data_IF_198704603213
#
_entry.id   IF_198704603213
#
_cell.length_a   1.000
_cell.length_b   1.000
_cell.length_c   1.000
_cell.angle_alpha   90.00
_cell.angle_beta   90.00
_cell.angle_gamma   90.00
#
_symmetry.space_group_name_H-M   'P 1'
#
loop_
_entity.id
_entity.type
_entity.pdbx_description
1 polymer ?
#
# COMPACT_ATOMS: atom_id res chain seq x y z
N UNK A 1 14.72 -8.34 -22.34
CA UNK A 1 13.40 -8.06 -21.02
C UNK A 1 12.26 -7.77 -21.41
N UNK A 2 11.59 -9.35 -21.01
CA UNK A 2 10.71 -9.33 -20.73
C UNK A 2 9.82 -8.98 -19.68
N UNK A 3 9.28 -7.23 -19.68
CA UNK A 3 8.58 -6.46 -18.81
C UNK A 3 7.06 -7.33 -18.58
N UNK A 4 7.12 -8.04 -17.46
CA UNK A 4 5.89 -8.95 -16.89
C UNK A 4 5.14 -7.94 -16.34
N UNK A 5 4.27 -6.88 -17.37
CA UNK A 5 3.28 -6.32 -16.48
C UNK A 5 2.48 -6.77 -16.21
N UNK A 6 2.15 -6.94 -14.41
CA UNK A 6 1.87 -7.36 -13.31
C UNK A 6 -0.01 -6.69 -13.72
N UNK A 7 -0.74 -6.91 -13.55
CA UNK A 7 -2.09 -6.81 -13.98
C UNK A 7 -2.77 -5.89 -12.66
N UNK A 8 -3.44 -4.36 -13.29
CA UNK A 8 -3.43 -3.72 -12.40
C UNK A 8 -4.26 -4.28 -11.07
N UNK A 9 -3.53 -2.96 -10.04
CA UNK A 9 -4.03 -3.58 -8.66
C UNK A 9 -5.17 -3.34 -8.28
N UNK A 10 -6.20 -3.89 -8.74
CA UNK A 10 -7.83 -3.85 -8.98
C UNK A 10 -8.45 -3.11 -7.47
N UNK A 11 -7.48 -4.50 -6.27
CA UNK A 11 -7.90 -3.98 -5.43
C UNK A 11 -7.61 -3.02 -4.01
N UNK A 12 -6.30 -2.42 -4.94
CA UNK A 12 -5.56 -0.99 -4.08
C UNK A 12 -7.10 0.24 -4.94
N UNK A 13 -6.99 0.08 -5.85
CA UNK A 13 -8.14 0.98 -6.61
C UNK A 13 -9.30 1.11 -6.02
N UNK A 14 -10.07 -0.02 -5.56
CA UNK A 14 -11.69 -0.02 -4.90
C UNK A 14 -11.07 0.24 -3.19
N UNK A 15 -10.07 -0.11 -2.87
CA UNK A 15 -9.87 1.00 -1.54
C UNK A 15 -9.41 2.14 -1.16
N UNK A 16 -8.73 2.98 -2.25
CA UNK A 16 -8.43 4.22 -2.84
C UNK A 16 -9.77 5.14 -2.93
N UNK A 17 -10.75 4.54 -3.78
CA UNK A 17 -11.83 5.02 -4.33
C UNK A 17 -12.84 5.19 -2.99
N UNK A 18 -13.00 4.07 -2.18
CA UNK A 18 -13.93 3.74 -1.18
C UNK A 18 -13.71 4.90 -0.02
N UNK A 19 -12.00 5.39 -0.16
CA UNK A 19 -11.45 6.09 1.07
C UNK A 19 -11.66 7.59 0.49
N UNK A 20 -11.98 7.99 -0.84
CA UNK A 20 -12.24 9.29 -1.46
C UNK A 20 -11.12 9.82 -1.75
N UNK A 21 -10.25 9.44 -1.99
CA UNK A 21 -8.65 9.91 -2.25
C UNK A 21 -8.40 9.54 -3.61
N UNK A 22 -7.77 11.25 -4.02
CA UNK A 22 -6.91 11.11 -5.10
C UNK A 22 -5.55 10.41 -4.74
N UNK A 23 -4.89 10.31 -5.74
CA UNK A 23 -3.19 10.26 -6.03
C UNK A 23 -2.41 10.61 -4.85
N UNK A 24 -2.28 11.51 -5.41
CA UNK A 24 -1.57 13.07 -4.29
C UNK A 24 -2.51 13.11 -2.40
N UNK A 25 -3.74 13.11 -2.57
CA UNK A 25 -4.09 12.72 -1.33
C UNK A 25 -3.65 11.53 -0.48
N UNK A 26 -3.70 10.39 -1.10
CA UNK A 26 -2.89 8.93 -1.09
C UNK A 26 -1.55 9.26 -0.45
N UNK A 27 -1.07 9.46 -1.80
CA UNK A 27 0.88 9.81 -1.34
C UNK A 27 1.01 10.27 -0.06
N UNK A 28 0.33 11.51 0.14
CA UNK A 28 0.43 12.29 1.42
C UNK A 28 -0.04 11.71 2.94
N UNK A 29 -0.92 11.05 2.55
CA UNK A 29 -1.24 10.28 3.85
C UNK A 29 -0.40 9.04 4.03
N UNK A 30 -0.04 8.59 3.35
CA UNK A 30 0.97 7.36 3.59
C UNK A 30 2.90 8.15 3.67
N UNK A 31 3.06 9.38 3.33
CA UNK A 31 4.43 9.85 4.00
C UNK A 31 3.95 10.38 5.40
N UNK A 32 3.32 10.80 5.58
CA UNK A 32 2.85 11.41 6.95
C UNK A 32 3.08 10.36 8.07
N UNK A 33 2.69 8.70 7.64
CA UNK A 33 2.80 7.49 8.23
C UNK A 33 4.59 7.43 8.19
N UNK A 34 5.26 7.84 8.04
CA UNK A 34 6.93 7.60 7.24
C UNK A 34 7.20 7.76 8.52
N UNK A 35 7.78 9.19 9.81
CA UNK A 35 7.58 9.38 10.57
C UNK A 35 7.68 8.60 11.56
N UNK A 36 6.08 8.28 11.84
CA UNK A 36 5.86 7.04 12.70
C UNK A 36 6.57 6.13 12.86
N UNK A 37 7.13 5.43 11.53
CA UNK A 37 7.76 4.53 11.14
C UNK A 37 9.15 4.56 11.44
N UNK A 38 9.67 5.49 11.31
CA UNK A 38 11.20 6.21 11.64
C UNK A 38 12.07 5.94 9.80
N UNK A 39 10.68 6.11 8.54
CA UNK A 39 11.20 5.99 7.21
C UNK A 39 10.51 7.48 6.63
N UNK A 40 11.85 7.82 5.83
CA UNK A 40 11.44 8.67 4.95
C UNK A 40 11.12 8.02 4.09
N UNK A 41 9.04 7.93 3.42
CA UNK A 41 8.87 8.32 2.46
C UNK A 41 8.56 9.42 1.60
N UNK A 42 9.02 9.29 0.32
CA UNK A 42 8.64 10.51 -0.47
C UNK A 42 8.00 9.62 -1.87
N UNK A 43 7.08 9.38 -1.14
CA UNK A 43 6.02 9.35 -1.88
C UNK A 43 4.98 10.14 -3.72
N UNK A 44 5.37 9.85 -4.24
CA UNK A 44 4.13 11.32 -5.22
C UNK A 44 3.11 10.73 -5.94
N UNK A 45 1.96 10.96 -6.38
CA UNK A 45 0.96 10.52 -7.25
C UNK A 45 1.68 9.84 -8.16
N UNK A 46 2.39 10.11 -8.94
CA UNK A 46 3.18 8.97 -10.05
C UNK A 46 3.56 7.45 -8.79
N UNK A 47 4.06 7.56 -7.70
CA UNK A 47 4.01 6.11 -6.92
C UNK A 47 3.17 5.51 -7.00
N UNK A 48 1.98 5.88 -6.56
CA UNK A 48 0.74 5.85 -5.96
C UNK A 48 -0.36 5.22 -8.07
N UNK A 49 0.59 5.74 -8.47
CA UNK A 49 -0.01 5.49 -10.30
C UNK A 49 0.47 3.89 -10.29
N UNK A 50 1.51 4.24 -10.31
CA UNK A 50 2.43 2.61 -10.45
C UNK A 50 1.80 1.75 -9.93
N UNK A 51 1.63 1.35 -8.46
CA UNK A 51 0.91 0.95 -7.70
C UNK A 51 -0.14 0.13 -8.44
N UNK A 52 -1.51 1.19 -8.79
CA UNK A 52 -2.36 1.25 -9.13
C UNK A 52 -2.40 0.38 -10.86
N UNK A 53 -1.47 0.52 -11.18
CA UNK A 53 -0.66 -0.14 -12.74
C UNK A 53 -0.33 -1.74 -12.37
N UNK A 54 0.14 -2.09 -10.80
CA UNK A 54 0.42 -3.36 -10.38
C UNK A 54 2.16 -2.98 -10.10
N UNK A 55 2.37 -2.37 -9.69
CA UNK A 55 3.92 -2.33 -9.34
C UNK A 55 3.89 -2.41 -7.81
N UNK A 56 4.63 -3.21 -6.91
CA UNK A 56 5.00 -3.01 -5.60
C UNK A 56 5.92 -2.02 -5.26
N UNK A 57 5.01 -1.41 -4.07
CA UNK A 57 5.73 -0.42 -3.10
C UNK A 57 6.96 -1.54 -2.28
N UNK A 58 8.10 -0.72 -2.22
CA UNK A 58 9.32 -1.75 -1.16
C UNK A 58 8.08 -2.51 -0.50
N UNK A 59 8.67 -3.42 0.34
CA UNK A 59 8.32 -4.05 1.58
C UNK A 59 7.90 -3.47 2.76
N UNK A 60 8.77 -2.36 2.85
CA UNK A 60 8.67 -2.06 4.39
C UNK A 60 7.73 -0.64 3.91
N UNK A 61 7.09 -0.09 3.10
CA UNK A 61 6.07 0.75 2.21
C UNK A 61 4.84 0.33 2.39
N UNK A 62 4.72 -0.96 2.63
CA UNK A 62 3.23 -1.65 2.19
C UNK A 62 2.49 -1.64 3.41
N UNK A 63 3.24 -2.05 4.72
CA UNK A 63 2.41 -1.85 6.09
C UNK A 63 2.49 -0.37 5.93
N UNK A 64 2.46 0.51 5.80
CA UNK A 64 2.07 2.15 5.76
C UNK A 64 1.26 2.28 5.08
N UNK A 65 1.41 1.65 3.83
CA UNK A 65 -0.25 2.04 3.02
C UNK A 65 -1.09 1.12 3.41
N UNK A 66 -1.58 0.01 4.17
CA UNK A 66 -2.28 -0.60 4.53
C UNK A 66 -2.95 0.20 6.00
N UNK A 67 -1.97 0.62 6.58
CA UNK A 67 -2.13 1.47 7.74
C UNK A 67 -3.04 2.83 7.44
N UNK A 68 -2.65 3.71 6.60
CA UNK A 68 -2.88 4.86 6.25
C UNK A 68 -4.54 4.29 5.42
N UNK A 69 -4.84 3.42 4.60
CA UNK A 69 -6.01 3.14 4.54
C UNK A 69 -7.08 2.51 5.14
N UNK A 70 -6.36 1.61 6.40
CA UNK A 70 -6.91 1.33 7.68
C UNK A 70 -7.25 2.81 9.18
N UNK A 71 -6.99 3.89 8.80
CA UNK A 71 -7.24 5.06 9.27
C UNK A 71 -8.12 5.24 8.63
N UNK A 72 -7.75 5.66 7.33
CA UNK A 72 -8.91 6.33 7.04
C UNK A 72 -10.49 5.61 7.01
N UNK A 73 -10.82 4.14 6.36
CA UNK A 73 -11.39 3.18 6.21
C UNK A 73 -11.89 2.76 7.78
N UNK A 74 -11.80 2.97 9.14
CA UNK A 74 -12.01 2.60 10.66
C UNK A 74 -11.92 1.29 10.25
N UNK A 75 -11.15 0.39 9.38
CA UNK A 75 -10.82 -1.23 9.51
C UNK A 75 -9.58 -1.30 9.14
N UNK A 76 -9.72 -2.80 9.51
CA UNK A 76 -8.23 -3.46 9.57
C UNK A 76 -7.99 -3.75 8.01
N UNK A 77 -6.72 -3.12 6.95
CA UNK A 77 -6.54 -3.75 5.78
C UNK A 77 -5.04 -4.48 5.88
N UNK A 78 -5.10 -5.58 4.84
CA UNK A 78 -4.11 -6.16 5.07
C UNK A 78 -3.31 -6.28 3.56
N UNK A 79 -2.04 -6.43 3.35
CA UNK A 79 -1.22 -6.03 1.91
C UNK A 79 -2.16 -7.21 0.74
N UNK A 80 -2.63 -8.53 1.46
CA UNK A 80 -3.33 -9.50 0.75
C UNK A 80 -4.61 -8.32 0.41
N UNK A 81 -5.29 -8.40 0.95
CA UNK A 81 -6.81 -7.22 0.77
C UNK A 81 -6.32 -6.11 -0.07
N UNK A 82 -5.01 -5.44 0.27
CA UNK A 82 -4.52 -4.62 -0.48
C UNK A 82 -3.81 -4.89 -2.05
N UNK A 83 -3.66 -6.01 -2.20
CA UNK A 83 -2.96 -6.45 -3.57
C UNK A 83 -1.83 -6.60 -3.18
N UNK A 84 -1.27 -6.53 -2.84
CA UNK A 84 0.57 -6.14 -2.30
C UNK A 84 1.38 -7.83 -2.59
N UNK A 85 0.50 -8.98 -2.06
CA UNK A 85 0.75 -9.90 -1.74
C UNK A 85 0.70 -10.06 -0.19
N UNK A 86 1.71 -11.30 0.14
CA UNK A 86 2.26 -11.46 1.79
C UNK A 86 3.38 -10.86 1.79
N UNK A 87 3.51 -9.70 2.88
CA UNK A 87 4.54 -9.03 3.12
C UNK A 87 5.15 -10.59 4.32
N UNK A 88 6.78 -10.95 4.18
CA UNK A 88 7.29 -11.48 4.67
C UNK A 88 7.68 -11.62 6.28
N UNK A 89 6.91 -10.41 6.70
CA UNK A 89 6.54 -10.04 8.32
C UNK A 89 5.25 -10.61 8.85
N UNK A 90 4.31 -10.83 7.86
CA UNK A 90 2.99 -11.42 8.22
C UNK A 90 3.14 -12.63 8.08
N UNK A 91 3.87 -13.40 7.41
CA UNK A 91 4.54 -15.31 7.07
C UNK A 91 5.10 -15.11 8.77
N UNK A 92 5.65 -14.33 9.15
CA UNK A 92 6.38 -14.61 10.62
C UNK A 92 5.31 -14.49 12.00
N UNK A 93 4.07 -13.94 11.86
CA UNK A 93 3.00 -13.67 12.64
C UNK A 93 2.19 -15.12 12.55
N UNK A 94 1.91 -15.69 11.48
CA UNK A 94 1.11 -16.85 11.23
C UNK A 94 1.96 -18.34 11.52
N UNK A 95 3.42 -18.26 11.78
CA UNK A 95 3.92 -19.56 12.00
C UNK A 95 4.29 -19.75 13.56
N UNK A 96 3.33 -18.88 14.33
CA UNK A 96 3.68 -19.67 15.70
C UNK A 96 2.01 -19.46 15.88
N UNK A 97 1.24 -20.63 15.50
CA UNK A 97 -0.14 -20.76 16.31
C UNK A 97 0.06 -22.44 16.27
#
# INVERSE_FOLDING_TARGET
MAGTKRPPNRALAALQDEAGWSNAQFAAAVNRLGPEASMRLNNDKSAVAHWLTGTLPIPRARPLICEALARRLRRPITTSAAGFGPTPETEMMVATA
#
